data_IF_059911559786
#
_entry.id   IF_059911559786
#
_cell.length_a   1.000
_cell.length_b   1.000
_cell.length_c   1.000
_cell.angle_alpha   90.00
_cell.angle_beta   90.00
_cell.angle_gamma   90.00
#
_symmetry.space_group_name_H-M   'P 1'
#
loop_
_entity.id
_entity.type
_entity.pdbx_description
1 polymer ?
#
# COMPACT_ATOMS: atom_id res chain seq x y z
N UNK A 1 -20.07 -34.96 -5.74
CA UNK A 1 -20.26 -33.26 -5.72
C UNK A 1 -18.67 -32.80 -6.08
N UNK A 2 -18.71 -31.84 -7.29
CA UNK A 2 -17.55 -31.00 -7.58
C UNK A 2 -17.43 -30.06 -6.97
N UNK A 3 -16.14 -29.55 -6.18
CA UNK A 3 -15.80 -28.25 -6.05
C UNK A 3 -15.20 -27.59 -6.94
N UNK A 4 -15.92 -26.05 -7.52
CA UNK A 4 -15.60 -25.34 -8.67
C UNK A 4 -14.03 -25.07 -8.29
N UNK A 5 -13.29 -24.78 -9.52
CA UNK A 5 -11.81 -24.37 -9.56
C UNK A 5 -11.91 -22.90 -9.18
N UNK A 6 -10.65 -22.24 -8.25
CA UNK A 6 -10.08 -21.20 -8.11
C UNK A 6 -9.72 -20.94 -9.35
N UNK A 7 -10.17 -19.64 -10.10
CA UNK A 7 -9.67 -18.99 -10.61
C UNK A 7 -8.18 -18.53 -10.60
N UNK A 8 -7.28 -19.20 -11.55
CA UNK A 8 -6.22 -18.69 -11.68
C UNK A 8 -5.81 -16.97 -11.91
N UNK A 9 -5.33 -16.36 -11.14
CA UNK A 9 -5.10 -15.07 -11.63
C UNK A 9 -3.12 -15.27 -12.01
N UNK A 10 -2.87 -16.26 -13.10
CA UNK A 10 -1.82 -16.38 -13.21
C UNK A 10 -1.40 -15.66 -14.83
N UNK A 11 -1.14 -14.61 -14.74
CA UNK A 11 -0.58 -13.32 -15.99
C UNK A 11 0.63 -14.20 -15.55
N UNK A 12 1.29 -15.17 -16.39
CA UNK A 12 2.71 -14.78 -16.53
C UNK A 12 3.55 -13.62 -16.85
N UNK A 13 4.73 -13.48 -16.00
CA UNK A 13 5.37 -12.35 -16.45
C UNK A 13 5.70 -12.06 -18.46
N UNK A 14 5.45 -13.42 -18.95
CA UNK A 14 5.94 -13.95 -20.33
C UNK A 14 4.15 -13.38 -21.00
N UNK A 15 3.59 -13.13 -20.62
CA UNK A 15 2.85 -12.93 -20.84
C UNK A 15 1.80 -11.53 -20.69
N UNK A 16 2.44 -10.88 -20.12
CA UNK A 16 2.52 -9.63 -19.44
C UNK A 16 3.18 -8.53 -20.86
N UNK A 17 4.45 -9.09 -20.58
CA UNK A 17 5.25 -9.13 -21.87
C UNK A 17 4.73 -9.00 -23.16
N UNK A 18 4.39 -10.20 -23.64
CA UNK A 18 3.61 -10.28 -25.07
C UNK A 18 2.06 -9.58 -25.54
N UNK A 19 1.52 -9.52 -24.23
CA UNK A 19 0.35 -8.45 -24.10
C UNK A 19 0.81 -7.30 -24.52
N UNK A 20 1.64 -6.42 -23.57
CA UNK A 20 2.21 -5.07 -23.68
C UNK A 20 2.86 -5.12 -25.12
N UNK A 21 3.61 -6.09 -25.67
CA UNK A 21 4.08 -5.93 -27.05
C UNK A 21 3.01 -6.30 -28.24
N UNK A 22 1.53 -6.53 -27.50
CA UNK A 22 0.54 -6.54 -28.63
C UNK A 22 -0.61 -5.59 -28.93
N UNK A 23 0.18 -5.05 -27.84
CA UNK A 23 -1.03 -3.38 -27.74
C UNK A 23 -0.77 -2.36 -29.03
N UNK A 24 -1.62 -1.52 -29.55
CA UNK A 24 -1.61 -0.46 -30.75
C UNK A 24 -0.39 0.26 -30.52
N UNK A 25 -0.11 0.86 -29.18
CA UNK A 25 0.75 1.75 -29.50
C UNK A 25 2.03 0.86 -28.84
N UNK A 26 2.27 0.12 -28.89
CA UNK A 26 3.43 -0.91 -29.02
C UNK A 26 3.72 -1.50 -30.83
N UNK A 27 2.84 -1.30 -31.49
CA UNK A 27 3.03 -1.47 -32.73
C UNK A 27 3.84 -0.67 -33.32
N UNK A 28 3.38 1.37 -33.16
CA UNK A 28 4.08 2.70 -33.39
C UNK A 28 5.38 2.65 -33.32
N UNK A 29 6.46 1.55 -32.02
CA UNK A 29 7.54 1.83 -31.52
C UNK A 29 8.50 0.95 -32.52
N UNK A 30 9.50 1.85 -32.71
CA UNK A 30 10.39 1.53 -33.53
C UNK A 30 11.33 0.21 -33.29
N UNK A 31 11.90 -0.73 -33.89
CA UNK A 31 13.21 -1.99 -33.05
C UNK A 31 14.04 -1.46 -31.93
N UNK A 32 14.20 -0.33 -32.31
CA UNK A 32 14.95 -0.25 -30.76
C UNK A 32 14.01 0.33 -29.48
N UNK A 33 13.16 1.05 -30.15
CA UNK A 33 12.15 1.23 -28.58
C UNK A 33 11.67 0.10 -28.61
N UNK A 34 11.13 -0.88 -29.02
CA UNK A 34 10.56 -1.96 -28.85
C UNK A 34 11.40 -2.96 -27.91
N UNK A 35 12.92 -3.25 -28.16
CA UNK A 35 13.63 -3.49 -27.30
C UNK A 35 13.87 -3.32 -26.23
N UNK A 36 13.80 -1.72 -25.93
CA UNK A 36 14.20 -1.10 -24.34
C UNK A 36 12.46 -1.01 -23.69
N UNK A 37 11.08 -1.50 -24.30
CA UNK A 37 9.87 -2.06 -23.50
C UNK A 37 10.37 -3.49 -23.10
N UNK A 38 11.01 -4.38 -23.58
CA UNK A 38 10.93 -5.79 -23.37
C UNK A 38 12.20 -5.82 -22.03
N UNK A 39 12.62 -4.67 -22.30
CA UNK A 39 13.52 -4.82 -21.17
C UNK A 39 13.24 -3.85 -19.91
N UNK A 40 12.39 -3.32 -20.14
CA UNK A 40 11.42 -2.35 -18.90
C UNK A 40 10.37 -3.49 -18.28
N UNK A 41 9.98 -4.22 -19.58
CA UNK A 41 9.03 -5.55 -18.79
C UNK A 41 9.63 -6.38 -17.77
N UNK A 42 11.12 -6.69 -18.32
CA UNK A 42 11.54 -7.48 -17.35
C UNK A 42 12.21 -6.85 -16.15
N UNK A 43 12.30 -5.31 -15.94
CA UNK A 43 12.39 -4.32 -14.84
C UNK A 43 11.35 -4.69 -14.36
N UNK A 44 10.24 -4.40 -14.26
CA UNK A 44 8.71 -4.41 -13.79
C UNK A 44 8.43 -5.74 -12.79
N UNK A 45 8.85 -6.94 -13.75
CA UNK A 45 9.08 -8.25 -13.37
C UNK A 45 9.90 -8.51 -12.03
N UNK A 46 11.10 -7.83 -11.93
CA UNK A 46 12.04 -7.87 -10.44
C UNK A 46 11.75 -7.09 -9.89
N UNK A 47 10.61 -5.86 -9.93
CA UNK A 47 10.84 -4.95 -9.25
C UNK A 47 9.29 -5.51 -8.45
N UNK A 48 8.70 -5.82 -8.95
CA UNK A 48 7.18 -6.25 -8.36
C UNK A 48 7.12 -7.96 -8.61
N UNK A 49 7.51 -8.55 -8.00
CA UNK A 49 7.42 -10.04 -8.14
C UNK A 49 5.96 -11.19 -7.98
N UNK A 50 5.53 -10.32 -7.07
CA UNK A 50 3.97 -11.15 -6.58
C UNK A 50 2.73 -9.83 -6.96
N UNK A 51 3.43 -9.03 -7.86
CA UNK A 51 2.28 -7.89 -8.05
C UNK A 51 1.95 -7.52 -9.58
N UNK A 52 1.01 -8.11 -10.49
CA UNK A 52 0.98 -8.42 -11.46
C UNK A 52 0.17 -6.90 -12.33
N UNK A 53 -0.27 -6.12 -11.45
CA UNK A 53 -1.28 -4.54 -11.26
C UNK A 53 -0.12 -3.37 -11.48
N UNK A 54 1.10 -4.14 -10.32
CA UNK A 54 1.76 -2.81 -10.44
C UNK A 54 3.45 -3.16 -11.68
N UNK A 55 3.31 -4.56 -12.15
CA UNK A 55 4.15 -4.74 -13.36
C UNK A 55 3.58 -4.03 -14.75
N UNK A 56 2.19 -4.12 -14.90
CA UNK A 56 1.94 -3.43 -15.83
C UNK A 56 1.84 -2.09 -15.92
N UNK A 57 1.59 -1.52 -14.77
CA UNK A 57 1.72 0.02 -14.42
C UNK A 57 3.13 0.66 -14.83
N UNK A 58 4.35 -0.41 -14.57
CA UNK A 58 5.61 -0.18 -14.88
C UNK A 58 5.45 -0.07 -16.19
N UNK A 59 5.07 -0.72 -16.94
CA UNK A 59 5.37 -1.14 -18.17
C UNK A 59 4.34 0.22 -19.29
N UNK A 60 3.19 -0.08 -18.83
CA UNK A 60 2.29 1.29 -19.20
C UNK A 60 3.01 2.67 -19.23
N UNK A 61 4.02 3.00 -18.01
CA UNK A 61 4.34 3.82 -17.95
C UNK A 61 5.90 4.12 -18.76
N UNK A 62 6.38 2.80 -19.64
CA UNK A 62 7.17 2.89 -20.08
C UNK A 62 6.60 3.16 -21.66
N UNK A 63 5.82 2.43 -21.82
CA UNK A 63 5.06 3.04 -23.01
C UNK A 63 4.51 4.61 -23.52
N UNK A 64 4.45 5.08 -22.39
CA UNK A 64 3.92 6.49 -22.18
C UNK A 64 5.66 7.25 -22.59
N UNK A 65 6.53 6.41 -22.10
CA UNK A 65 7.31 7.63 -22.30
C UNK A 65 8.17 7.16 -23.69
N UNK A 66 8.21 6.23 -24.16
CA UNK A 66 8.58 5.53 -24.87
C UNK A 66 7.67 6.36 -26.62
N UNK A 67 6.20 6.78 -26.26
CA UNK A 67 5.64 7.64 -27.39
C UNK A 67 5.42 8.66 -26.87
N UNK A 68 7.08 9.75 -26.19
CA UNK A 68 6.71 11.00 -25.80
C UNK A 68 5.49 11.24 -25.20
N UNK A 69 4.55 10.76 -24.59
CA UNK A 69 3.41 10.89 -23.59
C UNK A 69 3.51 10.89 -22.40
N UNK A 70 5.04 10.62 -22.03
CA UNK A 70 5.45 10.79 -20.24
C UNK A 70 5.38 12.43 -20.05
N UNK A 71 4.69 13.07 -18.89
CA UNK A 71 5.73 14.16 -18.30
C UNK A 71 5.94 13.90 -16.58
N UNK A 72 7.51 13.85 -16.69
CA UNK A 72 8.03 13.24 -15.28
C UNK A 72 6.89 14.57 -14.43
N UNK A 73 7.22 15.53 -14.36
CA UNK A 73 7.03 16.94 -13.48
C UNK A 73 6.06 16.53 -13.51
N UNK A 74 4.59 16.65 -14.13
CA UNK A 74 3.46 15.79 -13.71
C UNK A 74 3.08 15.32 -12.92
N UNK A 75 3.38 13.65 -13.23
CA UNK A 75 3.34 12.87 -12.44
C UNK A 75 4.43 12.76 -10.95
N UNK A 76 4.90 13.81 -10.90
CA UNK A 76 5.99 13.68 -9.55
C UNK A 76 5.05 14.71 -8.63
N UNK A 77 4.78 15.88 -9.62
CA UNK A 77 3.39 16.66 -8.74
C UNK A 77 2.08 16.14 -8.33
N UNK A 78 1.29 15.45 -8.60
CA UNK A 78 0.61 14.42 -8.28
C UNK A 78 0.98 13.18 -7.42
N UNK A 79 2.15 12.39 -7.48
CA UNK A 79 2.62 11.67 -6.59
C UNK A 79 2.72 12.73 -5.21
N UNK A 80 3.03 13.32 -5.01
CA UNK A 80 3.52 14.58 -3.69
C UNK A 80 2.45 14.77 -3.32
N UNK A 81 1.07 15.13 -4.31
CA UNK A 81 -0.34 15.76 -3.64
C UNK A 81 -0.93 14.40 -3.28
N UNK A 82 -0.88 13.33 -3.86
CA UNK A 82 -1.34 12.01 -3.32
C UNK A 82 -0.94 11.47 -2.18
N UNK A 83 0.60 11.99 -1.85
CA UNK A 83 1.27 11.42 -0.76
C UNK A 83 0.45 12.28 0.72
N UNK A 84 0.35 13.52 -0.04
CA UNK A 84 -0.10 14.46 1.54
C UNK A 84 -1.53 14.03 1.51
N UNK A 85 -2.10 13.70 0.68
CA UNK A 85 -3.84 13.50 1.23
C UNK A 85 -4.20 12.11 2.02
N UNK A 86 -2.89 11.15 1.61
CA UNK A 86 -2.78 9.84 2.18
C UNK A 86 -2.69 10.28 3.38
N UNK A 87 -1.30 11.04 4.17
CA UNK A 87 -1.47 11.61 5.37
C UNK A 87 -2.29 11.66 6.58
N UNK A 88 -2.92 13.03 5.45
CA UNK A 88 -4.21 13.61 5.99
C UNK A 88 -5.38 12.52 6.57
N UNK A 89 -5.54 11.50 5.72
CA UNK A 89 -6.40 9.96 5.58
C UNK A 89 -6.17 9.43 6.50
N UNK A 90 -4.80 8.96 6.59
CA UNK A 90 -4.51 8.23 7.80
C UNK A 90 -4.25 8.73 9.28
N UNK A 91 -4.12 10.46 9.39
CA UNK A 91 -4.68 10.69 10.75
C UNK A 91 -5.55 10.78 11.18
N UNK A 92 -6.80 11.13 10.19
CA UNK A 92 -8.32 11.02 10.07
C UNK A 92 -8.83 9.51 11.25
N UNK A 93 -8.15 8.64 9.92
CA UNK A 93 -8.46 7.64 10.45
C UNK A 93 -8.08 6.78 11.68
N UNK A 94 -6.69 7.42 12.18
CA UNK A 94 -6.45 7.02 13.43
C UNK A 94 -7.28 7.98 14.32
N UNK A 95 -7.64 9.12 14.44
CA UNK A 95 -8.61 9.55 15.39
C UNK A 95 -9.82 9.17 15.69
N UNK A 96 -10.21 8.77 14.77
CA UNK A 96 -11.83 8.39 14.40
C UNK A 96 -11.73 6.73 15.43
N UNK A 97 -10.84 5.79 14.66
CA UNK A 97 -10.26 4.37 15.50
C UNK A 97 -10.02 4.86 16.59
N UNK A 98 -9.39 5.51 17.23
CA UNK A 98 -9.28 6.01 18.99
C UNK A 98 -10.26 6.50 19.43
N UNK A 99 -11.19 7.31 18.83
CA UNK A 99 -12.55 7.97 19.42
C UNK A 99 -13.64 6.79 19.83
N UNK A 100 -13.48 5.77 18.57
CA UNK A 100 -15.08 4.78 18.49
C UNK A 100 -14.30 3.63 19.25
N UNK A 101 -13.33 3.37 19.91
CA UNK A 101 -13.12 2.59 20.71
C UNK A 101 -12.92 2.63 22.31
N UNK A 102 -12.58 4.11 22.69
CA UNK A 102 -13.42 4.64 23.23
C UNK A 102 -14.24 5.24 24.27
N UNK A 103 -15.45 5.45 23.32
CA UNK A 103 -16.38 5.17 23.47
C UNK A 103 -17.82 3.78 23.58
N UNK A 104 -16.47 3.03 23.19
CA UNK A 104 -16.77 1.55 23.03
C UNK A 104 -17.98 1.16 22.02
N UNK A 105 -18.12 2.58 21.04
CA UNK A 105 -18.73 1.91 19.97
C UNK A 105 -18.08 0.74 18.91
N UNK A 106 -16.98 0.64 18.83
CA UNK A 106 -16.68 -0.80 19.01
C UNK A 106 -15.21 -1.31 19.25
N UNK A 107 -14.83 -2.57 19.71
CA UNK A 107 -14.19 -3.51 19.97
C UNK A 107 -12.83 -3.20 19.44
N UNK A 108 -11.08 -3.25 20.11
CA UNK A 108 -10.25 -3.00 19.79
C UNK A 108 -9.66 -3.88 18.41
N UNK A 109 -10.11 -4.99 18.49
CA UNK A 109 -10.15 -5.98 17.57
C UNK A 109 -11.13 -4.98 16.08
N UNK A 110 -11.80 -5.09 15.80
CA UNK A 110 -12.67 -4.68 14.94
C UNK A 110 -12.15 -3.59 14.44
N UNK A 111 -12.15 -2.50 15.19
CA UNK A 111 -10.78 -1.15 14.64
C UNK A 111 -10.19 -1.41 14.32
N UNK A 112 -9.12 -2.54 14.40
CA UNK A 112 -7.72 -2.52 14.28
C UNK A 112 -7.65 -3.61 12.26
N UNK A 113 -9.34 -4.19 12.29
CA UNK A 113 -9.20 -5.09 11.32
C UNK A 113 -9.61 -3.87 10.36
N UNK A 114 -10.81 -3.31 10.33
CA UNK A 114 -11.04 -2.60 9.79
C UNK A 114 -10.42 -1.60 9.06
N UNK A 115 -9.31 -0.82 10.06
CA UNK A 115 -8.37 -0.29 9.46
C UNK A 115 -6.93 -0.59 8.92
N UNK A 116 -6.93 -1.92 8.46
CA UNK A 116 -5.85 -2.69 8.28
C UNK A 116 -4.63 -2.57 8.92
N UNK A 117 -4.42 -2.48 10.50
CA UNK A 117 -3.60 -2.16 11.02
C UNK A 117 -3.35 -3.26 12.03
N UNK A 118 -1.91 -3.84 12.77
CA UNK A 118 -1.99 -4.14 14.10
C UNK A 118 -2.57 -4.01 15.20
N UNK A 119 -2.82 -4.59 16.15
CA UNK A 119 -3.65 -3.94 17.07
C UNK A 119 -2.66 -3.53 18.39
N UNK A 120 -1.97 -4.13 18.38
CA UNK A 120 -0.96 -3.07 19.27
C UNK A 120 -0.17 -1.33 18.34
N UNK A 121 -0.68 -1.65 17.16
CA UNK A 121 -0.43 -0.07 17.28
C UNK A 121 -1.50 0.51 17.03
N UNK A 122 -2.79 0.51 17.60
CA UNK A 122 -3.91 0.95 17.76
C UNK A 122 -3.68 1.06 19.06
N UNK A 123 -3.68 0.20 20.02
CA UNK A 123 -3.04 0.44 21.78
C UNK A 123 -2.39 1.48 21.79
N UNK A 124 -1.31 1.62 20.96
CA UNK A 124 0.01 2.84 21.30
C UNK A 124 -0.90 3.84 20.96
N UNK A 125 -1.53 4.16 19.92
CA UNK A 125 -2.79 5.55 19.66
C UNK A 125 -3.32 5.74 20.56
N UNK A 126 -4.06 5.22 21.22
CA UNK A 126 -5.18 5.43 22.37
C UNK A 126 -4.09 5.41 23.59
N UNK A 127 -2.66 5.73 23.89
CA UNK A 127 -2.00 5.81 25.09
C UNK A 127 -2.11 4.09 26.05
N UNK A 128 -2.92 3.05 25.33
CA UNK A 128 -3.00 2.03 26.24
C UNK A 128 -1.71 1.29 26.36
N UNK A 129 -0.99 1.82 27.06
CA UNK A 129 0.53 0.99 27.25
C UNK A 129 -0.01 -0.35 27.61
N UNK A 130 1.03 -1.68 27.08
CA UNK A 130 0.42 -2.92 28.00
C UNK A 130 0.97 -2.72 28.93
N UNK A 131 -0.15 -2.66 30.07
CA UNK A 131 -0.08 -3.06 31.27
C UNK A 131 1.68 -2.49 32.07
N UNK A 132 2.17 -1.68 32.14
CA UNK A 132 2.79 -1.38 32.89
C UNK A 132 1.90 -1.66 34.82
N UNK A 133 2.32 -2.44 34.98
CA UNK A 133 2.30 -2.75 36.18
C UNK A 133 1.95 -1.54 37.30
N UNK A 134 0.75 -1.60 37.74
CA UNK A 134 0.26 -0.50 38.69
C UNK A 134 1.60 -1.18 40.07
N UNK A 135 2.58 -0.02 40.44
CA UNK A 135 3.16 -0.60 41.29
C UNK A 135 2.75 1.01 42.15
N UNK A 136 1.49 0.82 42.88
CA UNK A 136 1.02 1.53 44.07
C UNK A 136 0.93 0.45 44.83
N UNK A 137 1.21 0.61 46.48
CA UNK A 137 1.10 1.93 47.32
C UNK A 137 1.78 1.49 48.27
N UNK A 138 2.40 2.24 49.14
CA UNK A 138 3.10 1.85 50.58
C UNK A 138 3.56 3.90 50.90
N UNK A 139 2.06 4.88 50.98
CA UNK A 139 2.23 6.09 51.59
C UNK A 139 2.66 5.86 53.04
N UNK A 140 3.33 5.86 53.74
CA UNK A 140 3.52 5.97 55.30
C UNK A 140 3.95 7.58 55.78
N UNK A 141 2.61 8.20 56.44
CA UNK A 141 2.62 9.26 56.39
C UNK A 141 3.85 10.15 57.84
N UNK A 142 4.78 10.92 57.99
CA UNK A 142 5.48 11.76 59.03
C UNK A 142 4.64 11.95 60.06
N UNK A 143 5.52 11.81 61.45
CA UNK A 143 5.34 13.38 61.88
C UNK A 143 6.88 13.94 62.54
N UNK A 144 7.33 15.05 62.55
CA UNK A 144 8.21 15.60 62.98
C UNK A 144 8.73 15.13 64.66
N UNK A 145 10.25 15.52 64.80
CA UNK A 145 10.90 16.42 65.87
C UNK A 145 12.28 16.57 65.20
#
# INVERSE_FOLDING_TARGET
MATPSATDPSGSANELTASAMSQPRARQLNPAQRARLQRAARDAELLYPDNPDLQQCAIDAALDYLNDGADLNAEGAEWHRIREKEKRLAARVRQLAVMSVADKAVSERRAADVIFVDRMALRRWSGKTANTRKKGSARGQEPSQ
#
